data_IF_652439011796
#
_entry.id   IF_652439011796
#
_cell.length_a   1.000
_cell.length_b   1.000
_cell.length_c   1.000
_cell.angle_alpha   90.00
_cell.angle_beta   90.00
_cell.angle_gamma   90.00
#
_symmetry.space_group_name_H-M   'P 1'
#
loop_
_entity.id
_entity.type
_entity.pdbx_description
1 polymer ?
#
# COMPACT_ATOMS: atom_id res chain seq x y z
N UNK A 1 10.18 -28.66 -1.85
CA UNK A 1 9.68 -27.37 -1.90
C UNK A 1 9.20 -26.80 -0.64
N UNK A 2 9.78 -25.46 -0.53
CA UNK A 2 9.42 -24.72 0.84
C UNK A 2 9.21 -23.12 0.33
N UNK A 3 8.26 -22.92 2.00
CA UNK A 3 7.50 -21.35 1.19
C UNK A 3 8.35 -20.56 2.08
N UNK A 4 7.87 -19.03 2.05
CA UNK A 4 8.01 -17.87 2.71
C UNK A 4 6.91 -17.12 2.59
N UNK A 5 6.36 -16.75 3.49
CA UNK A 5 5.13 -15.66 3.68
C UNK A 5 5.69 -14.48 4.20
N UNK A 6 5.18 -13.47 3.77
CA UNK A 6 5.38 -12.02 3.95
C UNK A 6 3.41 -11.60 4.23
N UNK A 7 2.93 -11.88 5.79
CA UNK A 7 1.89 -10.51 6.09
C UNK A 7 1.84 -9.50 6.53
N UNK A 8 2.05 -8.45 5.44
CA UNK A 8 2.07 -7.12 5.82
C UNK A 8 0.67 -6.19 5.95
N UNK A 9 0.53 -5.39 5.93
CA UNK A 9 -0.88 -4.24 6.31
C UNK A 9 -1.75 -3.91 5.31
N UNK A 10 -1.26 -4.05 3.84
CA UNK A 10 -1.78 -4.12 2.44
C UNK A 10 -1.94 -5.45 1.55
N UNK A 11 -1.21 -5.78 1.89
CA UNK A 11 -1.00 -7.11 1.01
C UNK A 11 0.13 -8.53 1.63
N UNK A 12 -0.66 -9.25 1.31
CA UNK A 12 0.25 -11.12 1.31
C UNK A 12 1.11 -11.37 0.37
N UNK A 13 2.22 -11.72 0.69
CA UNK A 13 3.16 -12.34 -0.34
C UNK A 13 3.69 -13.63 0.20
N UNK A 14 3.53 -14.72 -0.71
CA UNK A 14 4.13 -16.13 -0.89
C UNK A 14 5.28 -15.97 -1.86
N UNK A 15 6.07 -16.67 -1.10
CA UNK A 15 7.21 -17.31 -2.04
C UNK A 15 7.45 -18.81 -2.02
N UNK A 16 7.43 -19.34 -3.13
CA UNK A 16 7.54 -21.22 -3.05
C UNK A 16 8.95 -21.22 -3.76
N UNK A 17 10.08 -21.60 -2.72
CA UNK A 17 11.00 -21.85 -3.16
C UNK A 17 11.25 -23.40 -3.61
N UNK A 18 11.85 -23.67 -4.57
CA UNK A 18 12.33 -25.33 -4.76
C UNK A 18 13.79 -25.92 -4.80
N UNK A 19 13.97 -27.30 -4.66
CA UNK A 19 15.64 -27.59 -4.29
C UNK A 19 16.36 -27.26 -5.60
N UNK A 20 15.69 -26.89 -6.68
CA UNK A 20 16.97 -26.70 -8.26
C UNK A 20 16.72 -25.28 -7.80
N UNK A 21 16.24 -24.72 -7.21
CA UNK A 21 16.53 -22.90 -6.66
C UNK A 21 14.88 -22.10 -7.61
N UNK A 22 14.29 -22.69 -8.47
CA UNK A 22 13.18 -22.40 -9.37
C UNK A 22 12.17 -21.89 -7.98
N UNK A 23 11.71 -20.74 -8.56
CA UNK A 23 10.93 -20.14 -7.52
C UNK A 23 9.65 -19.42 -8.06
N UNK A 24 8.53 -19.27 -7.26
CA UNK A 24 7.49 -19.06 -7.39
C UNK A 24 7.06 -17.76 -7.03
N UNK A 25 6.31 -16.20 -6.77
CA UNK A 25 6.19 -15.75 -6.12
C UNK A 25 4.79 -15.00 -6.56
N UNK A 26 4.23 -15.22 -5.60
CA UNK A 26 2.25 -14.41 -5.28
C UNK A 26 2.25 -13.11 -4.60
N UNK A 27 2.00 -11.76 -5.00
CA UNK A 27 1.35 -10.52 -4.37
C UNK A 27 0.56 -10.58 -4.53
N UNK A 28 -0.66 -10.59 -3.57
CA UNK A 28 -1.58 -10.24 -3.46
C UNK A 28 -2.61 -9.01 -2.58
N UNK A 29 -2.80 -8.05 -2.60
CA UNK A 29 -3.32 -6.91 -1.70
C UNK A 29 -5.15 -7.69 -1.17
N UNK A 30 -4.86 -7.73 -0.03
CA UNK A 30 -6.42 -8.38 0.72
C UNK A 30 -7.13 -7.35 1.09
N UNK A 31 -7.60 -5.70 1.03
CA UNK A 31 -7.81 -4.80 1.10
C UNK A 31 -8.78 -4.68 2.52
N UNK A 32 -8.21 -5.31 3.73
CA UNK A 32 -8.60 -5.78 5.00
C UNK A 32 -8.84 -6.83 5.19
N UNK A 33 -9.57 -7.89 4.39
CA UNK A 33 -9.87 -9.77 4.35
C UNK A 33 -8.33 -10.55 4.12
N UNK A 34 -7.68 -10.35 5.76
CA UNK A 34 -6.12 -11.37 5.05
C UNK A 34 -6.82 -12.37 5.38
N UNK A 35 -7.50 -13.21 5.56
CA UNK A 35 -7.91 -14.14 6.02
C UNK A 35 -8.49 -15.07 4.43
N UNK A 36 -9.84 -14.37 3.80
CA UNK A 36 -10.24 -14.76 2.32
C UNK A 36 -8.67 -14.70 1.43
N UNK A 37 -7.99 -13.61 1.53
CA UNK A 37 -6.72 -13.86 0.57
C UNK A 37 -6.11 -14.72 0.96
N UNK A 38 -5.69 -14.79 2.10
CA UNK A 38 -4.60 -15.88 2.52
C UNK A 38 -5.26 -17.26 1.72
N UNK A 39 -6.67 -17.85 1.99
CA UNK A 39 -7.62 -19.01 1.64
C UNK A 39 -7.46 -18.94 0.46
N UNK A 40 -7.42 -18.03 -0.73
CA UNK A 40 -7.59 -17.83 -2.20
C UNK A 40 -5.97 -18.39 -2.78
N UNK A 41 -4.96 -17.79 -1.96
CA UNK A 41 -3.59 -18.20 -2.23
C UNK A 41 -3.30 -19.50 -1.80
N UNK A 42 -4.08 -19.98 -1.52
CA UNK A 42 -3.82 -21.75 -0.77
C UNK A 42 -4.91 -22.40 -1.70
N UNK A 43 -5.60 -21.97 -2.05
CA UNK A 43 -7.14 -22.82 -2.35
C UNK A 43 -6.17 -23.73 -3.66
N UNK A 44 -5.44 -23.12 -4.86
CA UNK A 44 -5.22 -23.63 -5.83
C UNK A 44 -3.82 -24.02 -6.21
N UNK A 45 -3.30 -24.62 -5.20
CA UNK A 45 -1.64 -24.95 -5.85
C UNK A 45 -1.12 -25.80 -5.05
N UNK A 46 -0.35 -26.93 -5.09
CA UNK A 46 0.78 -27.74 -5.31
C UNK A 46 0.69 -28.33 -3.58
N UNK A 47 1.33 -29.90 -3.33
CA UNK A 47 1.58 -30.45 -2.32
C UNK A 47 1.98 -29.64 -1.24
N UNK A 48 1.19 -29.85 0.00
CA UNK A 48 1.86 -29.40 1.24
C UNK A 48 3.32 -29.24 1.03
N UNK A 49 4.30 -27.53 1.64
CA UNK A 49 5.56 -27.62 1.28
C UNK A 49 5.90 -28.57 2.32
N UNK A 50 7.54 -28.73 2.18
CA UNK A 50 8.39 -29.69 3.10
C UNK A 50 8.44 -28.86 4.14
N UNK A 51 8.45 -27.51 4.33
CA UNK A 51 8.61 -26.05 5.53
C UNK A 51 8.14 -24.96 5.05
N UNK A 52 7.65 -24.35 6.02
CA UNK A 52 7.25 -22.81 5.96
C UNK A 52 7.36 -22.31 6.85
N UNK A 53 8.12 -20.55 6.90
CA UNK A 53 8.18 -19.66 7.57
C UNK A 53 7.29 -18.56 7.60
N UNK A 54 6.88 -17.99 8.07
CA UNK A 54 5.97 -16.54 8.17
C UNK A 54 6.34 -15.37 8.68
N UNK A 55 6.66 -14.25 8.13
CA UNK A 55 7.23 -12.46 8.53
C UNK A 55 6.35 -11.88 8.53
N UNK A 56 6.37 -10.55 9.03
CA UNK A 56 5.53 -9.16 8.77
C UNK A 56 4.86 -9.32 9.96
N UNK A 57 4.11 -7.63 10.17
CA UNK A 57 3.41 -7.48 11.42
C UNK A 57 2.09 -7.97 11.94
N UNK A 58 1.35 -8.70 10.92
CA UNK A 58 0.09 -9.74 11.10
C UNK A 58 0.24 -10.72 11.40
N UNK A 59 1.84 -11.47 11.15
CA UNK A 59 2.18 -13.01 10.53
C UNK A 59 1.65 -13.55 12.12
N UNK A 60 2.70 -13.32 13.55
CA UNK A 60 2.25 -13.97 14.41
C UNK A 60 0.68 -14.16 15.20
N UNK A 61 0.09 -12.91 14.86
CA UNK A 61 -1.51 -13.39 15.49
C UNK A 61 -2.21 -13.91 14.61
N UNK A 62 -2.04 -14.23 13.48
CA UNK A 62 -2.84 -15.32 12.08
C UNK A 62 -2.34 -15.93 11.36
N UNK A 63 -1.25 -16.72 12.24
CA UNK A 63 -0.48 -18.10 11.65
C UNK A 63 0.29 -18.36 12.53
N UNK A 64 -0.17 -19.87 12.47
CA UNK A 64 0.46 -21.30 13.59
C UNK A 64 1.35 -21.75 13.30
N UNK A 65 2.55 -21.26 11.56
CA UNK A 65 3.54 -21.27 11.49
C UNK A 65 4.70 -20.85 11.94
N UNK A 66 5.96 -21.66 11.63
CA UNK A 66 7.16 -20.64 12.23
C UNK A 66 7.41 -19.13 11.92
N UNK A 67 7.57 -18.35 13.05
CA UNK A 67 7.37 -16.63 12.58
C UNK A 67 9.14 -16.51 12.56
N UNK A 68 9.62 -15.73 11.68
CA UNK A 68 10.97 -15.19 11.70
C UNK A 68 10.45 -13.50 11.65
N UNK A 69 11.38 -12.56 12.31
CA UNK A 69 11.66 -11.36 11.66
C UNK A 69 11.91 -10.86 10.77
N UNK A 70 11.59 -9.73 10.28
CA UNK A 70 11.97 -9.13 8.90
C UNK A 70 13.58 -9.21 8.53
N UNK A 71 13.99 -8.53 9.64
CA UNK A 71 15.23 -8.35 9.53
C UNK A 71 15.88 -9.53 9.08
N UNK A 72 15.85 -11.05 9.70
CA UNK A 72 16.44 -12.30 9.53
C UNK A 72 16.01 -12.83 8.51
N UNK A 73 15.06 -12.59 7.78
CA UNK A 73 14.51 -13.26 6.90
C UNK A 73 15.45 -11.73 5.78
N UNK A 74 15.53 -10.77 5.35
CA UNK A 74 16.10 -9.86 4.49
C UNK A 74 17.88 -10.47 4.52
N UNK A 75 18.46 -10.79 5.87
CA UNK A 75 19.70 -11.12 5.45
C UNK A 75 19.99 -12.33 5.09
N UNK A 76 19.22 -13.34 5.19
CA UNK A 76 18.97 -14.84 4.24
C UNK A 76 18.76 -14.35 2.80
N UNK A 77 17.71 -13.80 2.81
CA UNK A 77 17.10 -13.26 0.71
C UNK A 77 18.81 -12.58 0.45
N UNK A 78 19.67 -11.57 0.89
CA UNK A 78 21.18 -11.06 0.80
C UNK A 78 22.30 -11.82 0.55
N UNK A 79 22.31 -12.66 1.33
CA UNK A 79 23.31 -14.18 1.73
C UNK A 79 22.57 -14.58 0.03
N UNK A 80 21.53 -15.03 0.49
CA UNK A 80 21.58 -16.46 -0.68
C UNK A 80 21.44 -15.43 -2.43
N UNK A 81 21.69 -14.23 -2.59
CA UNK A 81 21.58 -13.36 -3.72
C UNK A 81 22.43 -12.85 -3.87
N UNK A 82 23.71 -13.00 -3.14
CA UNK A 82 24.87 -12.14 -2.51
C UNK A 82 25.26 -11.59 -3.10
N UNK A 83 23.62 -10.24 -2.14
CA UNK A 83 24.13 -8.95 -2.94
C UNK A 83 24.52 -8.10 -1.23
N UNK A 84 25.64 -6.71 -1.76
CA UNK A 84 26.00 -6.58 -0.33
C UNK A 84 25.90 -5.07 -0.85
N UNK A 85 25.16 -4.44 0.16
CA UNK A 85 24.55 -3.17 0.50
C UNK A 85 24.51 -2.74 1.65
N UNK A 86 25.13 -1.13 1.51
CA UNK A 86 24.81 -0.56 3.26
C UNK A 86 23.94 -0.14 3.62
N UNK A 87 22.36 -0.36 2.73
CA UNK A 87 21.07 -0.23 3.57
C UNK A 87 20.35 -1.01 2.83
N UNK A 88 19.16 -1.59 3.26
CA UNK A 88 18.10 -1.87 2.72
C UNK A 88 16.71 -1.38 3.12
N UNK A 89 16.26 -0.35 2.02
CA UNK A 89 15.23 0.71 2.59
C UNK A 89 14.15 -0.47 2.27
N UNK A 90 13.23 -1.06 3.41
CA UNK A 90 11.43 -1.57 2.84
C UNK A 90 10.37 -0.54 3.11
N UNK A 91 9.41 -0.61 1.95
CA UNK A 91 8.72 0.74 1.82
C UNK A 91 7.34 -0.17 1.92
N UNK A 92 7.05 -0.39 3.23
CA UNK A 92 5.66 -1.09 4.00
C UNK A 92 4.64 -0.22 3.66
N UNK A 93 3.97 -1.23 3.48
CA UNK A 93 2.54 -0.31 3.50
C UNK A 93 2.07 0.94 5.14
N UNK A 94 1.86 0.36 6.04
CA UNK A 94 1.89 1.43 7.66
C UNK A 94 3.32 1.87 7.53
N UNK A 95 4.21 1.71 7.73
CA UNK A 95 5.64 2.10 8.02
C UNK A 95 6.82 1.75 6.49
N UNK A 96 7.80 2.67 6.48
CA UNK A 96 9.06 2.65 5.96
C UNK A 96 10.26 2.04 7.27
N UNK A 97 11.23 0.87 6.54
CA UNK A 97 12.16 0.61 7.94
C UNK A 97 13.41 0.94 7.06
N UNK A 98 14.29 1.63 7.18
CA UNK A 98 15.53 1.15 6.62
C UNK A 98 16.38 0.57 7.65
N UNK A 99 17.17 -1.01 7.01
CA UNK A 99 17.41 -2.02 7.85
C UNK A 99 19.43 -1.34 7.32
N UNK A 100 20.49 -0.71 8.33
CA UNK A 100 21.56 -0.50 8.04
C UNK A 100 21.87 -1.83 8.58
N UNK A 101 23.31 -2.23 7.26
CA UNK A 101 24.16 -3.50 7.25
C UNK A 101 25.18 -3.19 7.81
N UNK A 102 26.03 -4.04 8.34
CA UNK A 102 27.12 -4.50 8.10
C UNK A 102 27.85 -6.33 8.30
N UNK A 103 29.03 -6.27 7.40
CA UNK A 103 29.03 -8.07 6.68
C UNK A 103 27.86 -8.64 6.11
N UNK A 104 26.50 -8.14 5.96
CA UNK A 104 25.58 -8.65 5.25
C UNK A 104 24.71 -8.74 6.65
N UNK A 105 24.75 -8.08 7.78
CA UNK A 105 23.85 -8.75 9.33
C UNK A 105 23.54 -6.90 9.23
N UNK A 106 22.39 -7.63 9.80
CA UNK A 106 21.35 -5.91 10.23
C UNK A 106 21.77 -5.81 11.86
N UNK A 107 22.84 -4.13 11.69
CA UNK A 107 23.20 -3.81 13.03
C UNK A 107 22.57 -2.68 13.53
N UNK A 108 21.70 -1.87 12.75
CA UNK A 108 20.53 -0.81 13.36
C UNK A 108 19.08 -1.01 12.27
N UNK A 109 18.28 -0.67 12.82
CA UNK A 109 16.78 -0.04 12.28
C UNK A 109 16.18 0.70 12.63
N UNK A 110 15.89 1.98 11.53
CA UNK A 110 15.34 2.87 11.85
C UNK A 110 14.09 3.23 10.98
N UNK A 111 12.90 3.31 11.65
CA UNK A 111 12.00 3.29 10.93
C UNK A 111 10.76 4.93 10.71
N UNK A 112 10.29 5.30 9.79
CA UNK A 112 9.45 6.48 9.51
C UNK A 112 8.40 6.66 11.06
N UNK A 113 7.66 7.22 11.56
CA UNK A 113 6.94 7.78 11.83
C UNK A 113 5.84 7.17 11.83
N UNK A 114 4.94 6.78 12.50
CA UNK A 114 3.74 6.05 12.29
C UNK A 114 2.42 6.96 11.90
N UNK A 115 3.15 8.00 11.58
CA UNK A 115 2.23 9.47 10.87
C UNK A 115 1.50 8.40 9.20
N UNK A 116 0.71 8.80 9.18
CA UNK A 116 -0.01 8.03 7.48
C UNK A 116 0.56 8.36 6.66
N UNK A 117 0.91 9.66 6.51
CA UNK A 117 0.99 11.08 5.53
C UNK A 117 2.47 10.43 4.63
N UNK A 118 2.84 9.59 5.19
CA UNK A 118 4.74 9.16 4.91
C UNK A 118 4.54 7.70 4.48
N UNK A 119 3.50 7.39 4.12
CA UNK A 119 3.69 6.06 3.92
C UNK A 119 3.23 5.20 2.61
N UNK A 120 3.13 3.46 2.38
CA UNK A 120 2.59 3.51 0.88
C UNK A 120 1.33 3.44 1.04
N UNK A 121 0.73 2.93 2.26
CA UNK A 121 -1.33 2.71 2.75
C UNK A 121 -1.61 4.41 2.27
N UNK A 122 -1.06 5.96 2.79
CA UNK A 122 -1.54 6.77 2.24
C UNK A 122 -1.36 7.19 0.74
N UNK A 123 -0.86 6.48 0.10
CA UNK A 123 -0.92 6.64 -1.85
C UNK A 123 -1.99 5.75 -1.93
N UNK A 124 -2.00 4.68 -1.28
CA UNK A 124 -3.36 4.00 -1.84
C UNK A 124 -4.55 4.56 -1.63
N UNK A 125 -4.95 4.96 -0.20
CA UNK A 125 -5.97 6.10 0.07
C UNK A 125 -6.12 7.05 -0.91
N UNK A 126 -5.31 7.72 -1.37
CA UNK A 126 -5.32 8.68 -2.04
C UNK A 126 -6.07 8.46 -3.20
N UNK A 127 -5.25 7.69 -3.99
CA UNK A 127 -5.23 7.06 -5.03
C UNK A 127 -6.81 6.25 -5.50
N UNK A 128 -7.26 5.58 -4.45
CA UNK A 128 -8.33 5.48 -4.15
C UNK A 128 -9.37 6.32 -4.58
N UNK A 129 -9.23 7.33 -3.74
CA UNK A 129 -10.56 8.55 -3.87
C UNK A 129 -10.42 9.25 -5.25
N UNK A 130 -9.24 9.17 -6.14
CA UNK A 130 -9.29 9.62 -7.52
C UNK A 130 -10.02 8.58 -8.45
N UNK A 131 -10.07 6.64 -7.57
CA UNK A 131 -10.69 6.13 -8.37
C UNK A 131 -9.52 5.10 -9.49
N UNK A 132 -8.45 5.44 -8.38
CA UNK A 132 -7.05 4.76 -9.20
C UNK A 132 -6.37 3.44 -8.18
N UNK A 133 -6.10 2.28 -8.58
CA UNK A 133 -5.40 1.89 -8.01
C UNK A 133 -3.91 1.78 -7.95
N UNK A 134 -3.45 1.10 -7.24
CA UNK A 134 -2.16 1.33 -6.95
C UNK A 134 -0.96 1.87 -8.24
N UNK A 135 -1.31 0.71 -9.48
CA UNK A 135 -0.86 0.78 -10.55
C UNK A 135 -1.45 1.97 -11.48
N UNK A 136 -2.54 2.02 -11.54
CA UNK A 136 -3.20 3.00 -12.18
C UNK A 136 -2.65 4.74 -11.66
N UNK A 137 -2.44 4.73 -10.30
CA UNK A 137 -2.45 5.81 -9.90
C UNK A 137 -0.37 6.18 -10.07
N UNK A 138 0.52 5.61 -10.18
CA UNK A 138 1.62 5.44 -10.10
C UNK A 138 1.98 5.65 -11.63
N UNK A 139 1.23 4.61 -12.95
CA UNK A 139 1.09 5.47 -14.53
C UNK A 139 0.56 6.62 -14.52
N UNK A 140 -0.32 6.97 -13.71
CA UNK A 140 -0.80 8.35 -13.47
C UNK A 140 0.03 8.97 -13.93
N UNK A 141 0.69 9.15 -12.65
CA UNK A 141 1.51 10.28 -11.97
C UNK A 141 2.78 10.53 -13.03
N UNK A 142 3.03 9.54 -14.04
CA UNK A 142 3.85 9.83 -15.10
C UNK A 142 3.62 10.83 -16.18
N UNK A 143 1.87 11.47 -16.14
CA UNK A 143 1.65 12.86 -17.22
C UNK A 143 1.22 13.75 -16.02
N UNK A 144 1.77 14.02 -15.05
CA UNK A 144 1.32 15.11 -13.56
C UNK A 144 2.65 15.90 -13.77
N UNK A 145 2.24 17.11 -13.82
CA UNK A 145 2.99 17.97 -12.93
C UNK A 145 3.20 18.06 -11.40
N UNK A 146 4.49 18.53 -10.90
CA UNK A 146 4.18 18.40 -9.06
C UNK A 146 3.09 19.72 -9.15
N UNK A 147 2.33 20.17 -7.51
CA UNK A 147 2.19 20.91 -7.73
C UNK A 147 1.97 20.84 -5.93
N UNK A 148 2.10 22.22 -5.40
CA UNK A 148 2.13 22.17 -4.16
C UNK A 148 0.83 21.58 -3.28
N UNK A 149 1.36 20.45 -2.29
CA UNK A 149 0.71 20.08 -1.14
C UNK A 149 0.48 20.03 0.36
N UNK A 150 -0.73 20.53 1.02
CA UNK A 150 -0.22 20.80 2.51
C UNK A 150 0.26 19.24 3.34
N UNK A 151 1.23 18.25 2.62
CA UNK A 151 1.80 17.01 2.95
C UNK A 151 1.96 16.67 4.34
N UNK A 152 2.37 17.70 5.14
CA UNK A 152 2.53 17.03 6.42
C UNK A 152 1.43 16.40 7.22
N UNK A 153 0.76 16.60 7.15
CA UNK A 153 -0.01 15.55 7.71
C UNK A 153 -1.23 14.93 6.96
N UNK A 154 -1.75 13.66 7.02
CA UNK A 154 -2.14 12.69 5.92
C UNK A 154 -4.06 13.77 6.13
N UNK A 155 -4.63 13.88 7.34
CA UNK A 155 -5.46 14.99 6.80
C UNK A 155 -5.49 16.63 6.05
N UNK A 156 -4.48 17.57 6.34
CA UNK A 156 -4.33 18.52 5.64
C UNK A 156 -3.99 18.46 4.34
N UNK A 157 -3.37 17.27 4.06
CA UNK A 157 -3.00 16.67 2.41
C UNK A 157 -3.97 16.24 2.26
N UNK A 158 -4.97 15.45 2.65
CA UNK A 158 -6.36 14.77 1.64
C UNK A 158 -7.28 15.78 1.29
N UNK A 159 -7.38 16.95 2.05
CA UNK A 159 -8.80 18.06 2.28
C UNK A 159 -8.17 19.32 1.06
N UNK A 160 -6.18 19.74 1.29
CA UNK A 160 -5.84 20.36 0.03
C UNK A 160 -5.92 19.78 -1.54
N UNK A 161 -5.85 18.12 -1.35
CA UNK A 161 -5.73 17.70 -2.33
C UNK A 161 -6.99 17.70 -3.31
N UNK A 162 -8.24 17.01 -2.65
CA UNK A 162 -9.61 17.55 -2.67
C UNK A 162 -9.94 18.96 -3.06
N UNK A 163 -9.54 19.64 -2.20
CA UNK A 163 -10.29 20.76 -2.33
C UNK A 163 -9.45 21.26 -4.29
N UNK A 164 -8.13 21.51 -4.55
CA UNK A 164 -7.84 21.88 -5.72
C UNK A 164 -8.36 20.61 -6.78
N UNK A 165 -8.77 19.69 -6.72
CA UNK A 165 -9.38 18.80 -7.57
C UNK A 165 -10.78 19.47 -7.68
N UNK A 166 -11.61 19.78 -6.76
CA UNK A 166 -13.11 20.39 -6.76
C UNK A 166 -13.19 21.95 -7.31
N UNK A 167 -11.86 22.77 -7.45
CA UNK A 167 -11.69 24.22 -7.65
C UNK A 167 -10.89 24.08 -9.55
N UNK A 168 -10.64 22.51 -10.01
CA UNK A 168 -9.98 22.37 -11.19
C UNK A 168 -8.60 22.66 -11.39
N UNK A 169 -8.04 23.16 -10.00
CA UNK A 169 -6.72 24.27 -10.13
C UNK A 169 -5.68 23.02 -10.84
N UNK A 170 -5.87 21.54 -10.72
CA UNK A 170 -5.21 20.39 -10.83
C UNK A 170 -6.02 18.76 -11.11
N UNK A 171 -5.04 18.29 -11.63
CA UNK A 171 -6.05 17.33 -12.16
C UNK A 171 -5.47 15.70 -11.25
N UNK A 172 -5.46 14.76 -11.15
CA UNK A 172 -5.42 13.40 -10.61
C UNK A 172 -4.09 12.97 -10.86
N UNK A 173 -3.62 13.11 -12.20
CA UNK A 173 -1.95 13.00 -12.42
C UNK A 173 -1.25 14.19 -11.98
N UNK A 174 -1.58 15.43 -11.85
CA UNK A 174 -1.04 16.41 -11.24
C UNK A 174 -0.41 16.35 -9.16
N UNK A 175 -1.47 15.75 -8.76
CA UNK A 175 -2.33 15.17 -7.16
C UNK A 175 -0.96 14.00 -7.31
N UNK A 176 -1.03 12.97 -7.76
CA UNK A 176 -0.69 11.51 -7.92
C UNK A 176 1.19 11.72 -8.28
N UNK A 177 1.44 12.71 -9.01
CA UNK A 177 3.18 13.22 -9.07
C UNK A 177 3.60 13.68 -7.89
N UNK A 178 2.71 14.75 -7.14
CA UNK A 178 3.14 15.24 -6.29
C UNK A 178 3.33 14.43 -5.17
N UNK A 179 2.09 13.41 -4.48
CA UNK A 179 2.32 12.45 -3.23
C UNK A 179 3.62 11.63 -3.99
N UNK A 180 3.89 11.08 -4.81
CA UNK A 180 5.32 10.62 -5.06
C UNK A 180 6.60 11.40 -4.08
N UNK A 181 6.71 12.30 -4.97
CA UNK A 181 7.56 13.57 -5.01
C UNK A 181 7.80 13.89 -3.27
N UNK A 182 6.86 13.76 -2.08
CA UNK A 182 6.43 14.18 -1.35
C UNK A 182 6.64 13.43 -0.51
N UNK A 183 6.49 11.83 -1.13
CA UNK A 183 7.08 10.37 -0.53
C UNK A 183 8.83 10.31 -0.67
N UNK A 184 8.93 10.55 -1.65
CA UNK A 184 10.69 10.71 -2.05
C UNK A 184 11.37 11.56 -0.81
N UNK A 185 11.00 12.75 -0.73
CA UNK A 185 11.47 13.79 0.30
C UNK A 185 11.62 12.90 1.74
N UNK A 186 10.29 12.31 1.82
CA UNK A 186 10.17 12.22 2.97
C UNK A 186 11.22 10.36 3.87
N UNK A 187 11.32 9.79 2.27
CA UNK A 187 12.21 8.95 2.45
C UNK A 187 14.12 9.00 2.41
N UNK A 188 14.19 10.42 1.39
CA UNK A 188 15.23 10.70 1.61
C UNK A 188 15.72 11.21 3.47
N UNK A 189 14.60 11.84 3.48
CA UNK A 189 14.88 12.37 5.40
C UNK A 189 15.54 11.55 6.26
N UNK A 190 14.05 10.01 5.80
CA UNK A 190 14.62 9.16 6.59
C UNK A 190 16.09 8.40 6.54
N UNK A 191 16.48 8.15 5.58
CA UNK A 191 17.73 7.75 5.02
C UNK A 191 18.74 8.62 5.74
N UNK A 192 18.81 9.82 5.62
CA UNK A 192 19.64 10.90 6.15
C UNK A 192 19.73 11.28 7.62
N UNK A 193 18.51 10.01 8.58
CA UNK A 193 19.10 10.25 9.65
C UNK A 193 19.45 8.74 10.34
N UNK A 194 19.83 7.81 10.05
CA UNK A 194 20.28 6.83 10.14
C UNK A 194 21.82 6.65 10.77
N UNK A 195 22.54 8.09 10.22
CA UNK A 195 23.72 8.21 10.53
C UNK A 195 24.70 7.15 10.11
N UNK A 196 24.17 6.07 9.09
CA UNK A 196 25.07 5.04 8.29
C UNK A 196 25.52 5.36 7.05
N UNK A 197 26.39 4.37 6.18
CA UNK A 197 26.89 4.59 4.94
C UNK A 197 26.01 4.17 4.22
N UNK A 198 26.03 4.59 2.78
CA UNK A 198 24.87 5.05 2.22
C UNK A 198 25.34 5.32 0.55
N UNK A 199 26.19 4.04 0.36
CA UNK A 199 26.63 4.10 -0.90
C UNK A 199 25.97 3.66 -1.98
N UNK A 200 25.58 2.39 -1.33
CA UNK A 200 24.41 1.73 -1.59
C UNK A 200 23.11 1.22 -1.21
N UNK A 201 22.46 1.66 -1.60
CA UNK A 201 20.89 1.37 -0.93
C UNK A 201 20.15 0.94 -1.55
N UNK A 202 19.33 -0.41 -1.33
CA UNK A 202 18.51 -1.56 -1.85
C UNK A 202 17.30 -1.09 -1.41
N UNK A 203 16.19 -0.89 -2.58
CA UNK A 203 14.90 -0.36 -2.46
C UNK A 203 13.82 -2.12 -2.77
N UNK A 204 13.20 -2.09 -1.54
CA UNK A 204 12.37 -3.00 -1.17
C UNK A 204 10.84 -3.12 -1.26
N UNK A 205 10.11 -3.52 -1.08
CA UNK A 205 8.27 -3.42 -1.28
C UNK A 205 8.08 -2.74 -2.45
N UNK A 206 6.20 -3.10 -2.44
CA UNK A 206 5.59 -2.93 -3.53
C UNK A 206 5.95 -1.71 -4.17
N UNK A 207 6.62 -0.35 -4.01
CA UNK A 207 7.08 1.14 -4.02
C UNK A 207 7.85 1.09 -4.83
N UNK A 208 8.84 -0.17 -4.42
CA UNK A 208 10.45 -0.27 -5.86
C UNK A 208 10.04 -0.14 -7.04
N UNK A 209 8.91 -0.83 -7.50
CA UNK A 209 8.49 -0.81 -8.87
C UNK A 209 7.97 0.97 -9.19
N UNK A 210 7.90 2.08 -8.56
CA UNK A 210 7.42 3.17 -8.65
C UNK A 210 8.60 3.88 -9.27
N UNK A 211 8.75 3.81 -10.98
CA UNK A 211 9.58 4.63 -11.69
C UNK A 211 10.16 6.17 -11.28
N UNK A 212 9.09 6.85 -10.91
CA UNK A 212 9.18 8.40 -10.79
C UNK A 212 9.20 8.16 -8.78
N UNK A 213 9.53 7.11 -8.44
CA UNK A 213 9.80 7.30 -7.12
C UNK A 213 11.55 6.93 -7.11
N UNK A 214 11.91 6.43 -7.78
CA UNK A 214 13.12 6.05 -8.19
C UNK A 214 14.10 7.25 -8.67
N UNK A 215 13.27 7.95 -9.50
CA UNK A 215 14.09 8.85 -10.00
C UNK A 215 14.29 9.95 -9.12
N UNK A 216 12.99 9.76 -8.52
CA UNK A 216 13.52 11.12 -7.33
C UNK A 216 14.26 11.27 -6.34
N UNK A 217 14.53 10.18 -5.84
CA UNK A 217 15.50 9.25 -5.23
C UNK A 217 16.81 9.18 -5.38
N UNK A 218 16.80 9.27 -6.58
CA UNK A 218 18.32 9.55 -7.01
C UNK A 218 18.59 10.83 -7.41
N UNK A 219 17.78 11.77 -7.50
CA UNK A 219 17.67 13.23 -7.75
C UNK A 219 18.37 13.47 -6.51
N UNK A 220 17.23 13.71 -5.48
CA UNK A 220 17.56 14.09 -4.15
C UNK A 220 19.21 12.83 -3.52
N UNK A 221 19.27 12.20 -3.72
CA UNK A 221 20.33 11.59 -3.12
C UNK A 221 21.88 10.67 -3.99
N UNK A 222 22.19 11.58 -5.18
CA UNK A 222 22.79 11.86 -5.78
C UNK A 222 24.26 10.73 -5.65
N UNK A 223 24.77 11.11 -4.40
CA UNK A 223 26.15 10.43 -3.79
C UNK A 223 25.65 9.06 -3.72
N UNK A 224 24.88 8.04 -3.72
CA UNK A 224 23.91 7.11 -3.63
C UNK A 224 23.58 6.29 -4.70
N UNK A 225 24.04 4.86 -4.90
CA UNK A 225 23.47 3.91 -5.84
C UNK A 225 22.53 4.15 -5.29
N UNK A 226 20.71 3.70 -6.05
CA UNK A 226 19.43 3.43 -5.83
C UNK A 226 19.69 1.92 -6.60
N UNK A 227 19.18 1.20 -6.15
CA UNK A 227 19.21 -0.60 -6.08
C UNK A 227 17.91 -0.68 -6.57
N UNK A 228 17.10 -1.31 -7.22
CA UNK A 228 16.23 -1.94 -7.19
C UNK A 228 16.40 -3.61 -7.58
N UNK A 229 16.21 -4.45 -6.91
CA UNK A 229 16.30 -5.78 -7.79
C UNK A 229 14.93 -6.67 -8.40
N UNK A 230 15.03 -7.64 -9.17
CA UNK A 230 13.79 -8.14 -9.78
C UNK A 230 12.95 -9.09 -8.53
N UNK A 231 13.49 -9.40 -7.00
CA UNK A 231 12.91 -9.96 -5.91
C UNK A 231 12.56 -8.75 -5.35
N UNK A 232 12.53 -7.12 -5.46
CA UNK A 232 12.44 -6.46 -4.58
C UNK A 232 11.35 -6.44 -3.79
N UNK A 233 9.94 -6.54 -4.60
CA UNK A 233 8.31 -6.78 -4.20
C UNK A 233 8.59 -7.45 -3.23
N UNK A 234 8.82 -8.71 -3.14
CA UNK A 234 8.95 -9.98 -2.18
C UNK A 234 10.29 -10.28 -1.41
N UNK A 235 11.17 -10.05 -1.08
CA UNK A 235 12.47 -9.38 -0.37
C UNK A 235 12.37 -10.58 0.82
N UNK A 236 11.78 -9.79 1.57
CA UNK A 236 11.22 -10.69 3.03
C UNK A 236 10.29 -11.76 2.71
N UNK A 237 9.37 -12.29 1.81
CA UNK A 237 9.18 -13.61 1.59
C UNK A 237 9.62 -14.75 1.29
N UNK A 238 10.69 -13.96 0.58
CA UNK A 238 11.88 -15.07 -0.12
C UNK A 238 12.81 -15.41 1.29
N UNK A 239 13.07 -13.95 1.74
CA UNK A 239 14.14 -14.45 2.98
C UNK A 239 13.52 -15.35 3.80
N UNK A 240 12.68 -15.58 3.87
CA UNK A 240 11.23 -16.60 5.24
C UNK A 240 11.37 -17.99 4.29
N UNK A 241 11.46 -17.99 3.39
CA UNK A 241 11.18 -19.26 1.63
C UNK A 241 12.50 -20.23 2.68
N UNK A 242 13.93 -19.12 2.00
CA UNK A 242 15.29 -19.36 2.10
C UNK A 242 15.67 -19.86 3.22
N UNK A 243 15.39 -19.36 4.81
CA UNK A 243 15.49 -19.64 6.04
C UNK A 243 14.51 -20.48 6.42
N UNK A 244 13.31 -21.07 6.12
CA UNK A 244 12.63 -22.53 6.10
C UNK A 244 13.31 -23.55 5.30
N UNK A 245 13.94 -23.30 4.11
CA UNK A 245 14.47 -24.05 3.41
C UNK A 245 16.10 -24.61 4.65
N UNK A 246 16.76 -23.99 4.68
CA UNK A 246 17.70 -23.80 6.05
C UNK A 246 17.54 -24.58 7.05
N UNK A 247 16.36 -24.79 7.66
CA UNK A 247 15.87 -25.09 8.74
C UNK A 247 15.59 -26.81 8.49
N UNK A 248 15.09 -27.09 6.79
CA UNK A 248 14.45 -27.90 7.11
C UNK A 248 13.25 -28.44 7.06
N UNK A 249 13.01 -30.19 6.65
CA UNK A 249 11.55 -30.50 6.91
C UNK A 249 10.73 -30.30 8.04
N UNK A 250 9.22 -29.87 8.32
CA UNK A 250 8.63 -29.84 9.36
C UNK A 250 7.20 -30.19 8.81
N UNK A 251 6.50 -31.06 9.90
CA UNK A 251 5.04 -31.41 9.87
C UNK A 251 4.39 -30.06 10.64
N UNK A 252 3.76 -29.59 9.10
CA UNK A 252 2.91 -28.28 9.20
C UNK A 252 1.43 -28.92 9.01
N UNK A 253 1.56 -29.63 9.29
CA UNK A 253 -0.18 -29.81 8.72
C UNK A 253 -1.03 -28.85 7.14
N UNK A 254 -1.99 -28.97 6.30
CA UNK A 254 -2.83 -28.29 5.04
C UNK A 254 -2.23 -27.26 5.87
N UNK A 255 -1.86 -26.35 4.70
CA UNK A 255 -1.68 -24.85 4.56
C UNK A 255 -3.03 -24.13 5.35
N UNK A 256 -4.29 -24.69 4.70
CA UNK A 256 -5.67 -24.24 5.36
C UNK A 256 -6.01 -24.15 6.61
N UNK A 257 -5.07 -24.82 7.53
CA UNK A 257 -5.22 -25.27 8.69
C UNK A 257 -4.58 -24.30 9.64
N UNK A 258 -3.27 -23.46 8.73
CA UNK A 258 -2.41 -22.62 9.61
C UNK A 258 -3.42 -21.56 10.04
N UNK A 259 -4.07 -21.24 9.82
CA UNK A 259 -5.23 -19.88 10.82
C UNK A 259 -5.16 -19.92 11.86
N UNK A 260 -4.63 -18.93 12.50
CA UNK A 260 -4.84 -18.98 14.12
C UNK A 260 -7.22 -18.95 14.59
N UNK A 261 -7.47 -19.26 14.71
CA UNK A 261 -8.83 -19.64 15.66
C UNK A 261 -8.87 -18.00 16.51
N UNK A 262 -9.33 -16.59 15.65
CA UNK A 262 -9.09 -16.02 16.23
C UNK A 262 -10.16 -15.87 17.98
N UNK A 263 -9.18 -16.10 18.52
CA UNK A 263 -10.07 -15.75 20.71
C UNK A 263 -10.12 -14.15 20.96
N UNK A 264 -10.97 -13.53 19.76
CA UNK A 264 -11.14 -12.12 20.20
C UNK A 264 -12.27 -11.99 19.52
N UNK A 265 -13.24 -10.75 20.23
CA UNK A 265 -14.54 -9.96 19.82
C UNK A 265 -14.34 -9.32 18.11
N UNK A 266 -14.72 -9.82 17.42
CA UNK A 266 -14.49 -9.50 16.13
C UNK A 266 -15.91 -8.40 16.29
N UNK A 267 -15.51 -6.99 15.96
CA UNK A 267 -16.45 -6.37 15.57
C UNK A 267 -17.53 -6.86 14.36
N UNK A 268 -19.14 -6.40 14.49
CA UNK A 268 -19.50 -6.71 13.29
C UNK A 268 -19.23 -6.10 12.27
N UNK A 269 -18.64 -6.99 11.41
CA UNK A 269 -18.62 -6.54 10.08
C UNK A 269 -19.95 -5.80 9.11
N UNK A 270 -20.25 -4.74 8.21
CA UNK A 270 -21.34 -5.04 8.10
C UNK A 270 -21.00 -4.63 6.10
N UNK A 271 -21.87 -5.12 5.77
CA UNK A 271 -22.03 -5.47 4.14
C UNK A 271 -21.62 -4.31 3.20
N UNK A 272 -21.06 -4.72 2.32
CA UNK A 272 -20.60 -3.55 1.69
C UNK A 272 -21.47 -2.39 1.17
N UNK A 273 -21.25 -1.30 0.81
CA UNK A 273 -22.25 0.09 0.65
C UNK A 273 -22.94 -0.53 -1.21
N UNK A 274 -21.50 -0.76 -1.42
CA UNK A 274 -22.27 -1.65 -3.08
C UNK A 274 -23.69 -2.22 -3.25
N UNK A 275 -23.47 -3.34 -1.85
CA UNK A 275 -24.81 -4.22 -1.64
C UNK A 275 -25.98 -3.33 -1.79
N UNK A 276 -25.88 -2.24 -1.10
CA UNK A 276 -27.39 -1.38 -0.68
C UNK A 276 -27.43 -0.40 -2.10
N UNK A 277 -26.95 -0.39 -3.33
CA UNK A 277 -26.91 0.36 -4.75
C UNK A 277 -28.37 0.17 -4.89
N UNK A 278 -29.35 -0.70 -4.68
CA UNK A 278 -30.50 -0.54 -4.76
C UNK A 278 -31.44 0.03 -3.88
N UNK A 279 -30.78 0.64 -2.78
CA UNK A 279 -31.39 1.51 -1.61
C UNK A 279 -31.51 3.05 -2.39
N UNK A 280 -30.52 3.33 -3.26
CA UNK A 280 -29.99 4.51 -3.74
C UNK A 280 -31.36 5.29 -4.51
N UNK A 281 -32.15 6.29 -4.39
CA UNK A 281 -33.36 6.89 -5.68
C UNK A 281 -32.48 7.66 -5.93
N UNK A 282 -32.03 7.57 -7.26
CA UNK A 282 -31.53 8.71 -8.41
C UNK A 282 -32.07 9.45 -8.39
N UNK A 283 -32.11 10.45 -8.11
CA UNK A 283 -33.00 11.83 -9.43
C UNK A 283 -32.72 12.32 -10.20
N UNK A 284 -32.85 11.52 -11.45
CA UNK A 284 -32.37 11.94 -12.68
C UNK A 284 -32.40 13.05 -13.61
N UNK A 285 -31.19 14.16 -13.78
CA UNK A 285 -31.33 15.40 -14.45
C UNK A 285 -33.06 15.26 -15.16
N UNK A 286 -33.10 14.49 -16.07
CA UNK A 286 -34.57 14.26 -17.03
C UNK A 286 -35.63 14.60 -15.98
N UNK A 287 -35.72 14.41 -14.60
CA UNK A 287 -36.93 14.49 -14.26
C UNK A 287 -37.18 15.98 -12.78
N UNK A 288 -35.91 16.90 -13.78
CA UNK A 288 -35.76 18.41 -12.95
C UNK A 288 -36.83 18.76 -13.78
N UNK A 289 -37.38 20.15 -12.94
CA UNK A 289 -38.01 21.46 -13.50
C UNK A 289 -36.98 22.04 -14.33
N UNK A 290 -37.98 22.85 -15.42
CA UNK A 290 -37.36 24.02 -16.32
C UNK A 290 -36.85 25.22 -15.25
N UNK A 291 -35.52 25.32 -15.86
CA UNK A 291 -35.21 26.94 -14.37
C UNK A 291 -36.05 27.68 -15.52
N UNK A 292 -36.41 29.00 -15.06
CA UNK A 292 -36.97 30.08 -15.20
C UNK A 292 -36.58 31.36 -14.30
N UNK A 293 -36.61 32.12 -15.23
CA UNK A 293 -35.76 33.78 -14.69
C UNK A 293 -36.84 34.25 -13.62
N UNK A 294 -36.40 35.29 -12.27
CA UNK A 294 -37.69 35.35 -11.37
C UNK A 294 -38.25 34.32 -10.58
N UNK A 295 -37.71 32.92 -10.96
CA UNK A 295 -38.46 32.16 -10.31
C UNK A 295 -37.62 32.42 -8.75
N UNK A 296 -38.56 32.03 -7.84
CA UNK A 296 -38.10 31.58 -6.52
C UNK A 296 -37.73 30.60 -5.98
N UNK A 297 -36.45 29.98 -4.98
CA UNK A 297 -35.63 28.57 -5.09
C UNK A 297 -35.36 28.64 -3.77
N UNK A 298 -35.31 27.23 -3.34
CA UNK A 298 -34.86 27.14 -2.14
C UNK A 298 -33.54 26.36 -2.61
N UNK A 299 -32.36 27.01 -1.94
CA UNK A 299 -30.53 26.13 -2.08
C UNK A 299 -31.22 25.33 -0.71
N UNK A 300 -30.52 24.03 -1.45
CA UNK A 300 -30.02 22.99 -0.30
C UNK A 300 -28.49 23.33 -0.77
N UNK A 301 -27.82 23.12 0.54
CA UNK A 301 -26.21 22.96 0.51
C UNK A 301 -25.97 21.90 1.57
N UNK A 302 -25.03 20.96 0.80
CA UNK A 302 -24.37 19.70 1.71
C UNK A 302 -22.87 19.78 1.60
N UNK A 303 -22.22 20.65 2.46
CA UNK A 303 -21.67 20.77 2.45
C UNK A 303 -20.48 19.86 3.55
N UNK A 304 -19.92 19.01 2.58
CA UNK A 304 -19.32 17.65 3.14
C UNK A 304 -17.49 18.18 3.50
N UNK A 305 -16.98 17.42 4.04
CA UNK A 305 -15.18 17.59 4.20
C UNK A 305 -14.79 17.00 3.11
N UNK A 306 -15.76 16.70 1.75
CA UNK A 306 -14.59 15.93 0.69
C UNK A 306 -15.32 16.41 -0.49
N UNK A 307 -16.94 17.41 -0.56
CA UNK A 307 -17.31 17.52 -1.40
C UNK A 307 -18.38 18.96 -0.95
N UNK A 308 -18.73 19.75 -1.74
CA UNK A 308 -19.74 20.56 -1.42
C UNK A 308 -20.78 20.14 -2.62
N UNK A 309 -21.96 19.85 -2.44
CA UNK A 309 -22.92 19.51 -3.23
C UNK A 309 -23.96 20.76 -2.96
N UNK A 310 -24.91 21.46 -4.30
CA UNK A 310 -25.83 22.01 -4.26
C UNK A 310 -26.99 21.69 -4.98
N UNK A 311 -27.87 21.67 -4.31
CA UNK A 311 -29.29 21.87 -5.20
C UNK A 311 -30.14 22.83 -4.94
N UNK A 312 -30.90 23.69 -6.15
CA UNK A 312 -32.36 24.11 -6.16
C UNK A 312 -33.09 23.80 -6.38
N UNK A 313 -34.13 23.72 -5.33
CA UNK A 313 -35.81 23.40 -5.45
C UNK A 313 -36.48 24.46 -5.65
N UNK A 314 -37.41 24.68 -7.01
CA UNK A 314 -38.58 25.35 -7.50
C UNK A 314 -39.50 25.16 -5.59
N UNK A 315 -39.81 27.07 -5.24
CA UNK A 315 -40.08 27.09 -3.92
C UNK A 315 -41.46 25.86 -4.07
N UNK A 316 -42.04 26.59 -4.88
CA UNK A 316 -43.66 25.97 -5.39
C UNK A 316 -43.92 24.63 -5.41
N UNK A 317 -43.04 23.68 -6.23
CA UNK A 317 -43.09 22.66 -6.56
C UNK A 317 -42.07 21.44 -5.83
N UNK A 318 -41.32 22.16 -5.15
CA UNK A 318 -39.79 21.30 -4.49
C UNK A 318 -39.03 20.71 -5.23
N UNK A 319 -39.22 20.77 -6.47
CA UNK A 319 -38.54 19.85 -7.92
C UNK A 319 -37.76 20.77 -7.73
N UNK A 320 -36.21 19.43 -8.29
CA UNK A 320 -35.32 20.13 -8.55
C UNK A 320 -35.13 20.87 -9.75
N UNK A 321 -34.24 21.85 -10.17
CA UNK A 321 -34.29 22.39 -11.20
C UNK A 321 -33.02 23.03 -12.17
N UNK A 322 -32.31 22.42 -10.60
CA UNK A 322 -30.09 23.13 -10.93
C UNK A 322 -29.71 22.16 -9.64
N UNK A 323 -28.43 21.85 -9.97
CA UNK A 323 -27.37 21.43 -9.06
C UNK A 323 -26.35 20.89 -9.67
N UNK A 324 -24.96 20.82 -8.40
CA UNK A 324 -23.54 20.09 -8.49
C UNK A 324 -22.97 19.50 -7.39
#
# INVERSE_FOLDING_TARGET
MFEGWNFGAVSIKRVRLYDDGHLVADVRKHGGDLERTFLELVAGDAPAPEGAIVTGVQASSSLSIPYLPESLCIEAALRYLRLATDLVLSLGGESFVVHCLADGVVRAMQSSNRCAAGSGEFLVQQFGRMNLDLESGLRTAESGRRVPLAARCSVHCKSDATHKLNKGECGPADIARSLIAELATKIATLLGSTNWPRTRVLVTGSLSQSRLLMEDLRGLLPESEIVVHEHSTYLEALGAAIAAREKGVADLGEPRTWLRRRTGHSFATRAPLASHASQVNYAPRSSWGPLRPGMEVILGVDAGSTTTKAVLLDRQTYMPVAGV
#
